data_IF_594146697430
#
_entry.id   IF_594146697430
#
_cell.length_a   1.000
_cell.length_b   1.000
_cell.length_c   1.000
_cell.angle_alpha   90.00
_cell.angle_beta   90.00
_cell.angle_gamma   90.00
#
_symmetry.space_group_name_H-M   'P 1'
#
loop_
_entity.id
_entity.type
_entity.pdbx_description
1 polymer ?
#
# COMPACT_ATOMS: atom_id res chain seq x y z
N UNK A 1 -25.21 -48.79 -11.74
CA UNK A 1 -25.70 -47.65 -12.01
C UNK A 1 -26.08 -47.04 -10.49
N UNK A 2 -24.79 -46.33 -9.82
CA UNK A 2 -25.75 -45.53 -9.17
C UNK A 2 -24.49 -44.61 -8.41
N UNK A 3 -24.31 -43.48 -8.87
CA UNK A 3 -23.70 -41.82 -8.21
C UNK A 3 -24.85 -41.63 -6.94
N UNK A 4 -24.09 -41.44 -5.95
CA UNK A 4 -24.67 -40.66 -4.97
C UNK A 4 -23.47 -39.62 -4.24
N UNK A 5 -24.17 -38.49 -4.46
CA UNK A 5 -22.91 -37.34 -4.36
C UNK A 5 -23.21 -36.97 -3.08
N UNK A 6 -22.81 -35.99 -2.34
CA UNK A 6 -22.87 -35.12 -1.14
C UNK A 6 -22.89 -35.98 0.34
N UNK A 7 -21.83 -35.54 1.04
CA UNK A 7 -22.28 -34.59 2.48
C UNK A 7 -21.21 -35.10 3.24
N UNK A 8 -20.14 -34.26 3.33
CA UNK A 8 -19.05 -34.20 4.73
C UNK A 8 -18.22 -32.63 4.51
N UNK A 9 -18.98 -31.62 4.59
CA UNK A 9 -18.58 -30.65 4.94
C UNK A 9 -18.72 -30.35 6.34
N UNK A 10 -17.93 -30.53 7.23
CA UNK A 10 -18.03 -31.06 8.37
C UNK A 10 -16.07 -30.62 8.86
N UNK A 11 -15.16 -30.39 8.47
CA UNK A 11 -13.85 -30.53 9.10
C UNK A 11 -13.38 -28.93 9.61
N UNK A 12 -14.22 -28.80 11.28
CA UNK A 12 -13.34 -27.69 11.35
C UNK A 12 -11.72 -27.35 11.66
N UNK A 13 -11.53 -26.43 11.06
CA UNK A 13 -9.86 -25.75 11.42
C UNK A 13 -9.80 -25.17 12.07
N UNK A 14 -9.76 -25.16 13.22
CA UNK A 14 -9.28 -23.72 14.56
C UNK A 14 -8.03 -23.84 14.25
N UNK A 15 -7.76 -22.62 13.69
CA UNK A 15 -6.30 -21.86 13.70
C UNK A 15 -6.41 -21.17 15.46
N UNK A 16 -5.93 -21.44 16.02
CA UNK A 16 -4.77 -20.57 17.28
C UNK A 16 -3.63 -19.92 17.34
N UNK A 17 -3.80 -18.89 17.39
CA UNK A 17 -2.35 -18.32 17.41
C UNK A 17 -2.31 -17.25 18.65
N UNK A 18 -2.04 -17.57 19.58
CA UNK A 18 -1.74 -16.54 20.29
C UNK A 18 -0.36 -16.08 20.49
N UNK A 19 -0.12 -15.05 20.69
CA UNK A 19 1.28 -14.51 20.72
C UNK A 19 0.59 -13.30 21.68
N UNK A 20 1.28 -12.94 22.87
CA UNK A 20 1.05 -11.78 24.30
C UNK A 20 2.08 -10.92 23.67
N UNK A 21 1.04 -10.22 23.56
CA UNK A 21 2.28 -8.58 24.28
C UNK A 21 1.37 -7.35 24.87
N UNK A 22 1.92 -7.33 26.07
CA UNK A 22 1.36 -6.75 27.10
C UNK A 22 1.27 -5.49 27.18
N UNK A 23 0.29 -4.88 27.05
CA UNK A 23 -0.13 -3.21 27.67
C UNK A 23 -0.25 -3.14 29.40
N UNK A 24 0.37 -3.70 30.76
CA UNK A 24 0.11 -3.27 31.76
C UNK A 24 0.08 -1.45 31.57
N UNK A 25 -1.11 -1.22 31.49
CA UNK A 25 -1.07 0.62 32.25
C UNK A 25 -2.66 1.11 32.29
N UNK A 26 -3.50 0.43 32.65
CA UNK A 26 -5.15 1.47 32.88
C UNK A 26 -5.34 0.76 34.12
N UNK A 27 -4.57 1.74 35.22
CA UNK A 27 -4.64 2.06 36.86
C UNK A 27 -5.47 3.37 36.53
N UNK A 28 -6.71 3.65 36.58
CA UNK A 28 -7.36 4.96 36.89
C UNK A 28 -8.51 4.38 37.46
N UNK A 29 -8.97 4.10 38.79
CA UNK A 29 -9.90 4.97 39.65
C UNK A 29 -9.52 6.20 39.88
N UNK A 30 -10.55 6.99 40.23
CA UNK A 30 -10.44 8.35 40.83
C UNK A 30 -10.42 8.39 41.95
N UNK A 31 -9.15 8.42 42.33
CA UNK A 31 -9.51 8.79 44.33
C UNK A 31 -8.31 10.23 43.97
N UNK A 32 -9.35 11.32 45.01
CA UNK A 32 -9.07 12.92 44.58
C UNK A 32 -7.54 12.98 45.11
N UNK A 33 -6.49 14.21 44.70
CA UNK A 33 -5.89 15.05 44.53
C UNK A 33 -5.37 14.65 46.39
N UNK A 34 -4.06 15.59 46.40
CA UNK A 34 -2.87 16.06 45.78
C UNK A 34 -1.55 15.75 45.99
N UNK A 35 -0.27 16.16 45.66
CA UNK A 35 0.97 16.47 45.73
C UNK A 35 2.03 16.54 45.13
N UNK A 36 2.70 17.66 44.83
CA UNK A 36 3.94 18.21 44.45
C UNK A 36 4.84 16.86 43.77
N UNK A 37 5.71 17.70 42.94
CA UNK A 37 7.13 17.61 42.60
C UNK A 37 7.91 17.24 41.17
N UNK A 38 8.38 17.75 40.38
CA UNK A 38 9.36 17.12 39.99
C UNK A 38 9.55 17.01 38.22
N UNK A 39 10.53 17.60 37.79
CA UNK A 39 11.25 17.74 36.27
C UNK A 39 10.93 17.17 35.30
N UNK A 40 11.17 18.11 34.47
CA UNK A 40 11.21 18.09 32.78
C UNK A 40 12.01 16.46 32.35
N UNK A 41 10.80 16.07 31.44
CA UNK A 41 11.73 15.23 31.07
C UNK A 41 10.95 15.02 29.20
N UNK A 42 11.75 15.80 28.43
CA UNK A 42 11.01 15.65 27.16
C UNK A 42 11.18 14.06 26.33
N UNK A 43 9.88 13.86 26.14
CA UNK A 43 9.74 12.36 25.29
C UNK A 43 9.31 12.89 23.69
N UNK A 44 10.73 13.38 23.03
CA UNK A 44 10.44 13.25 21.62
C UNK A 44 10.60 11.37 21.31
N UNK A 45 10.08 11.77 20.07
CA UNK A 45 9.30 10.29 19.56
C UNK A 45 10.77 9.52 19.18
N UNK A 46 10.87 8.52 19.24
CA UNK A 46 12.48 7.33 19.29
C UNK A 46 12.26 7.40 17.56
N UNK A 47 12.99 8.16 16.95
CA UNK A 47 14.02 7.92 15.73
C UNK A 47 14.87 6.61 16.05
N UNK A 48 14.51 5.50 15.57
CA UNK A 48 15.75 4.42 15.66
C UNK A 48 15.00 3.49 14.73
N UNK A 49 15.66 3.22 13.70
CA UNK A 49 15.40 1.65 12.56
C UNK A 49 16.66 2.18 11.38
N UNK A 50 17.53 3.05 11.57
CA UNK A 50 18.88 3.03 10.56
C UNK A 50 19.80 1.90 10.37
N UNK A 51 18.98 1.03 9.26
CA UNK A 51 20.17 -0.25 8.93
C UNK A 51 19.66 -0.23 7.59
N UNK A 52 20.32 -1.00 6.15
CA UNK A 52 22.13 -0.75 6.43
C UNK A 52 22.21 0.06 4.96
N UNK A 53 22.64 0.88 4.84
CA UNK A 53 22.94 1.25 3.15
C UNK A 53 23.22 3.15 3.47
N UNK A 54 23.33 4.37 3.59
CA UNK A 54 23.27 5.47 3.53
C UNK A 54 22.85 6.40 3.90
N UNK A 55 22.67 6.41 5.48
CA UNK A 55 21.77 7.58 5.81
C UNK A 55 20.32 7.91 5.62
N UNK A 56 19.91 6.64 4.74
CA UNK A 56 18.63 7.36 4.05
C UNK A 56 17.65 6.64 4.26
N UNK A 57 16.58 6.88 3.81
CA UNK A 57 15.24 6.05 4.54
C UNK A 57 15.11 4.79 4.60
N UNK A 58 15.23 4.15 5.49
CA UNK A 58 14.68 2.59 5.67
C UNK A 58 13.67 2.61 4.62
N UNK A 59 14.17 0.74 4.24
CA UNK A 59 13.22 0.05 3.23
C UNK A 59 11.91 0.25 3.51
N UNK A 60 11.70 0.01 4.79
CA UNK A 60 10.12 -0.04 5.55
C UNK A 60 9.27 1.07 5.29
N UNK A 61 9.82 2.21 5.69
CA UNK A 61 9.82 3.92 5.61
C UNK A 61 9.63 4.44 3.99
N UNK A 62 10.25 3.60 3.43
CA UNK A 62 9.79 3.18 1.90
C UNK A 62 9.19 2.93 1.37
N UNK A 63 9.04 1.75 1.61
CA UNK A 63 7.69 0.78 1.25
C UNK A 63 6.75 1.99 2.01
N UNK A 64 6.39 2.03 2.65
CA UNK A 64 5.17 2.34 3.50
C UNK A 64 4.72 3.30 2.97
N UNK A 65 5.60 4.75 2.18
CA UNK A 65 5.14 5.85 1.47
C UNK A 65 4.27 5.85 0.10
N UNK A 66 5.21 4.72 -0.49
CA UNK A 66 4.74 3.92 -1.95
C UNK A 66 3.39 3.01 -1.71
N UNK A 67 3.09 2.18 -0.58
CA UNK A 67 1.56 1.66 -0.69
C UNK A 67 0.58 2.61 -0.12
N UNK A 68 1.52 3.85 0.73
CA UNK A 68 0.30 4.43 0.73
C UNK A 68 0.04 5.42 -0.60
N UNK A 69 0.62 5.47 -1.51
CA UNK A 69 0.34 6.57 -2.69
C UNK A 69 -0.86 5.29 -3.61
N UNK A 70 -0.19 3.64 -3.84
CA UNK A 70 -0.99 2.89 -4.29
C UNK A 70 -2.19 2.57 -3.83
N UNK A 71 -2.56 2.75 -2.81
CA UNK A 71 -3.88 2.82 -1.74
C UNK A 71 -4.73 3.87 -2.10
N UNK A 72 -4.36 5.06 -2.50
CA UNK A 72 -5.03 6.34 -2.41
C UNK A 72 -5.77 6.05 -3.50
N UNK A 73 -4.35 6.09 -4.64
CA UNK A 73 -4.46 5.79 -6.26
C UNK A 73 -5.76 5.01 -6.35
N UNK A 74 -5.68 3.36 -5.51
CA UNK A 74 -6.99 2.62 -5.26
C UNK A 74 -8.24 3.31 -5.39
N UNK A 75 -8.04 4.12 -4.07
CA UNK A 75 -9.59 4.51 -3.62
C UNK A 75 -10.06 5.51 -4.48
N UNK A 76 -9.03 6.55 -5.11
CA UNK A 76 -9.61 7.32 -6.30
C UNK A 76 -10.01 6.58 -7.48
N UNK A 77 -9.29 5.41 -7.56
CA UNK A 77 -10.08 4.87 -9.04
C UNK A 77 -11.34 4.18 -8.63
N UNK A 78 -11.83 3.65 -7.26
CA UNK A 78 -12.38 3.47 -6.64
C UNK A 78 -13.70 4.04 -6.75
N UNK A 79 -13.62 5.70 -6.67
CA UNK A 79 -14.27 6.61 -6.40
C UNK A 79 -14.99 7.00 -8.12
N UNK A 80 -13.90 7.01 -8.77
CA UNK A 80 -13.98 7.35 -10.40
C UNK A 80 -15.33 6.25 -10.57
N UNK A 81 -16.27 7.06 -11.32
CA UNK A 81 -17.07 5.68 -12.09
C UNK A 81 -17.07 5.40 -13.11
N UNK A 82 -16.90 3.79 -13.27
CA UNK A 82 -16.34 3.28 -14.45
C UNK A 82 -17.14 3.91 -15.46
N UNK A 83 -18.13 4.05 -15.72
CA UNK A 83 -19.02 5.18 -16.33
C UNK A 83 -18.89 6.45 -16.96
N UNK A 84 -17.19 6.44 -16.31
CA UNK A 84 -16.40 7.60 -17.06
C UNK A 84 -14.96 7.95 -17.12
N UNK A 85 -14.98 7.22 -18.22
CA UNK A 85 -13.46 6.46 -18.26
C UNK A 85 -12.45 7.75 -18.39
N UNK A 86 -12.92 9.37 -18.85
CA UNK A 86 -12.28 10.39 -18.51
C UNK A 86 -11.98 10.55 -17.34
N UNK A 87 -12.82 10.54 -16.57
CA UNK A 87 -12.23 10.53 -14.91
C UNK A 87 -11.74 9.77 -14.07
N UNK A 88 -11.69 8.26 -14.70
CA UNK A 88 -10.16 7.65 -14.61
C UNK A 88 -9.18 7.46 -15.03
N UNK A 89 -9.01 8.50 -16.17
CA UNK A 89 -8.01 8.48 -16.67
C UNK A 89 -6.95 10.14 -15.90
N UNK A 90 -7.89 10.71 -15.40
CA UNK A 90 -7.56 11.51 -14.84
C UNK A 90 -6.72 11.42 -13.41
N UNK A 91 -7.44 10.67 -12.78
CA UNK A 91 -7.11 9.94 -11.18
C UNK A 91 -5.92 8.84 -11.50
N UNK A 92 -5.81 8.12 -12.72
CA UNK A 92 -4.29 7.42 -12.87
C UNK A 92 -3.43 8.31 -13.49
N UNK A 93 -3.37 9.81 -13.65
CA UNK A 93 -2.77 10.60 -13.93
C UNK A 93 -1.69 11.06 -12.65
N UNK A 94 -3.39 11.52 -12.09
CA UNK A 94 -2.55 11.87 -10.76
C UNK A 94 -2.01 11.61 -9.64
N UNK A 95 -2.26 10.05 -10.08
CA UNK A 95 -1.36 8.74 -9.60
C UNK A 95 0.25 8.68 -10.11
N UNK A 96 -0.05 8.60 -11.20
CA UNK A 96 1.50 9.19 -11.71
C UNK A 96 2.74 9.98 -11.26
N UNK A 97 1.74 11.32 -11.09
CA UNK A 97 1.89 13.01 -10.25
C UNK A 97 2.55 12.53 -9.19
N UNK A 98 1.67 12.18 -7.99
CA UNK A 98 2.23 11.43 -6.93
C UNK A 98 3.23 10.46 -6.77
N UNK A 99 3.22 9.54 -7.59
CA UNK A 99 4.96 8.72 -7.72
C UNK A 99 5.64 9.66 -8.07
N UNK A 100 5.47 10.41 -8.90
CA UNK A 100 6.86 11.44 -9.37
C UNK A 100 7.46 12.58 -8.28
N UNK A 101 6.42 12.41 -7.16
CA UNK A 101 6.63 13.35 -6.26
C UNK A 101 7.08 12.49 -4.76
N UNK A 102 7.14 11.65 -5.17
CA UNK A 102 7.40 10.37 -4.31
C UNK A 102 8.70 9.74 -4.45
N UNK A 103 8.84 9.55 -5.74
CA UNK A 103 10.25 9.65 -6.28
C UNK A 103 11.30 10.61 -6.08
N UNK A 104 11.20 11.62 -5.83
CA UNK A 104 12.09 12.39 -5.15
C UNK A 104 12.13 12.81 -3.83
N UNK A 105 11.89 12.26 -2.85
CA UNK A 105 11.69 11.71 -1.55
C UNK A 105 12.47 10.20 -1.10
N UNK A 106 11.78 9.04 -1.78
CA UNK A 106 13.04 7.86 -1.44
C UNK A 106 13.80 7.58 -2.09
N UNK A 107 14.94 8.26 -1.04
CA UNK A 107 16.09 7.79 -0.74
C UNK A 107 16.92 6.58 -0.93
N UNK A 108 15.86 5.56 -0.70
CA UNK A 108 16.23 3.74 -0.76
C UNK A 108 16.01 3.20 -2.18
N UNK A 109 17.45 3.58 -2.63
CA UNK A 109 17.61 2.90 -4.32
C UNK A 109 17.21 1.91 -4.07
N UNK A 110 16.92 0.75 -3.63
CA UNK A 110 16.21 -0.55 -3.87
C UNK A 110 14.62 -0.38 -4.35
N UNK A 111 13.94 0.48 -3.57
CA UNK A 111 12.46 0.79 -3.68
C UNK A 111 12.34 1.97 -4.97
N UNK A 112 13.52 2.57 -4.76
CA UNK A 112 13.52 4.02 -6.08
C UNK A 112 13.70 3.70 -7.32
N UNK A 113 13.83 1.82 -7.49
CA UNK A 113 14.16 1.68 -8.88
C UNK A 113 12.43 1.04 -9.52
N UNK A 114 12.02 0.76 -8.30
CA UNK A 114 10.41 0.28 -8.89
C UNK A 114 9.75 1.50 -9.05
N UNK A 115 9.59 2.56 -8.78
CA UNK A 115 9.03 3.95 -8.63
C UNK A 115 8.92 4.22 -10.12
N UNK A 116 9.97 4.42 -10.76
CA UNK A 116 9.91 4.55 -12.06
C UNK A 116 8.81 3.24 -12.95
N UNK A 117 8.98 2.34 -12.90
CA UNK A 117 7.97 1.18 -13.22
C UNK A 117 6.65 1.38 -13.77
N UNK A 118 6.40 1.69 -12.02
CA UNK A 118 4.88 2.48 -11.38
C UNK A 118 4.06 3.30 -12.23
N UNK A 119 5.38 4.31 -11.75
CA UNK A 119 4.27 5.84 -12.67
C UNK A 119 4.42 5.62 -14.05
N UNK A 120 5.10 4.84 -14.69
CA UNK A 120 4.93 4.72 -16.06
C UNK A 120 3.37 4.14 -16.62
N UNK A 121 3.65 2.63 -15.73
CA UNK A 121 2.53 1.94 -15.87
C UNK A 121 0.83 3.00 -15.81
N UNK A 122 1.19 3.93 -14.39
CA UNK A 122 -0.29 4.65 -14.14
C UNK A 122 -0.69 5.47 -15.61
N UNK A 123 0.94 6.16 -16.06
CA UNK A 123 0.77 6.83 -17.51
C UNK A 123 0.42 6.75 -18.88
N UNK A 124 0.42 4.78 -18.60
CA UNK A 124 -0.28 4.01 -19.70
C UNK A 124 -1.53 3.80 -19.39
N UNK A 125 -1.86 3.17 -18.28
CA UNK A 125 -3.18 3.26 -18.23
C UNK A 125 -4.45 4.35 -18.26
N UNK A 126 -3.68 5.77 -17.81
CA UNK A 126 -4.36 7.11 -18.22
C UNK A 126 -4.80 7.33 -19.46
N UNK A 127 -3.33 6.88 -20.56
CA UNK A 127 -3.32 6.86 -21.56
C UNK A 127 -4.38 6.29 -22.65
N UNK A 128 -4.51 4.64 -22.24
CA UNK A 128 -5.77 3.81 -22.50
C UNK A 128 -6.93 4.23 -22.57
N UNK A 129 -7.58 4.90 -20.77
CA UNK A 129 -8.64 4.94 -20.98
C UNK A 129 -9.12 6.67 -21.11
N UNK A 130 -8.32 7.38 -21.62
CA UNK A 130 -8.28 8.56 -22.14
C UNK A 130 -8.94 8.40 -23.85
N UNK A 131 -7.94 7.73 -24.55
CA UNK A 131 -8.39 6.83 -25.83
C UNK A 131 -9.80 5.97 -25.89
N UNK A 132 -9.55 5.47 -25.16
CA UNK A 132 -11.25 4.57 -24.42
C UNK A 132 -12.72 6.14 -24.14
N UNK A 133 -12.24 7.14 -23.71
CA UNK A 133 -13.03 8.23 -23.33
C UNK A 133 -13.05 8.64 -25.10
N UNK A 134 -12.72 8.85 -25.45
CA UNK A 134 -12.33 9.59 -27.00
C UNK A 134 -13.26 8.57 -28.09
N UNK A 135 -13.30 7.39 -27.62
CA UNK A 135 -14.10 6.14 -28.18
C UNK A 135 -13.49 5.08 -28.90
N UNK A 136 -12.23 5.02 -28.84
CA UNK A 136 -11.31 4.02 -29.31
C UNK A 136 -11.29 2.72 -28.33
N UNK A 137 -11.84 1.80 -28.30
CA UNK A 137 -12.38 0.89 -27.47
C UNK A 137 -11.36 -0.22 -27.67
N UNK A 138 -10.37 -0.01 -29.12
CA UNK A 138 -9.58 -0.96 -29.26
C UNK A 138 -8.34 -1.35 -28.14
N UNK A 139 -8.14 0.25 -27.21
CA UNK A 139 -7.23 0.12 -26.39
C UNK A 139 -8.02 -0.67 -25.11
N UNK A 140 -8.97 -1.19 -25.26
CA UNK A 140 -8.90 -1.73 -24.08
C UNK A 140 -8.45 -3.27 -23.49
N UNK A 141 -7.87 -3.57 -24.77
CA UNK A 141 -7.37 -4.80 -24.89
C UNK A 141 -5.71 -4.70 -24.30
N UNK A 142 -5.45 -2.98 -24.41
CA UNK A 142 -3.70 -3.25 -23.44
C UNK A 142 -4.01 -3.01 -22.19
N UNK A 143 -5.39 -2.55 -21.31
CA UNK A 143 -5.56 -2.94 -19.90
C UNK A 143 -5.17 -4.38 -19.58
N UNK A 144 -5.34 -5.12 -20.16
CA UNK A 144 -5.34 -6.26 -19.81
C UNK A 144 -3.97 -7.08 -19.78
N UNK A 145 -2.99 -6.65 -20.66
CA UNK A 145 -1.50 -6.64 -20.38
C UNK A 145 -1.08 -5.96 -19.68
N UNK A 146 -1.40 -4.67 -18.88
CA UNK A 146 -0.96 -3.69 -18.43
C UNK A 146 -1.27 -3.75 -17.07
N UNK A 147 -2.41 -4.69 -17.08
CA UNK A 147 -2.84 -5.26 -15.24
C UNK A 147 -2.22 -6.33 -15.23
N UNK A 148 -1.44 -6.87 -16.26
CA UNK A 148 -0.52 -8.42 -15.93
C UNK A 148 0.48 -7.83 -15.30
N UNK A 149 1.44 -6.50 -15.78
CA UNK A 149 2.30 -6.01 -15.86
C UNK A 149 2.42 -5.38 -14.70
N UNK A 150 1.53 -4.60 -13.86
CA UNK A 150 0.87 -4.34 -12.82
C UNK A 150 1.66 -5.59 -11.30
N UNK A 151 0.76 -6.38 -11.73
CA UNK A 151 0.78 -7.40 -10.91
C UNK A 151 2.21 -7.92 -10.37
N UNK A 152 2.68 -8.42 -11.67
CA UNK A 152 4.11 -8.52 -11.85
C UNK A 152 5.25 -7.52 -11.20
N UNK A 153 5.04 -6.10 -11.25
CA UNK A 153 5.27 -5.13 -10.66
C UNK A 153 5.21 -5.04 -9.15
N UNK A 154 3.72 -5.12 -8.73
CA UNK A 154 3.77 -5.15 -7.79
C UNK A 154 4.15 -6.51 -6.90
N UNK A 155 4.00 -7.45 -7.40
CA UNK A 155 4.81 -8.74 -6.53
C UNK A 155 6.29 -8.38 -6.16
N UNK A 156 7.30 -7.80 -7.27
CA UNK A 156 8.77 -7.80 -6.73
C UNK A 156 8.74 -6.46 -5.91
N UNK A 157 7.94 -5.27 -6.08
CA UNK A 157 7.54 -4.41 -5.11
C UNK A 157 7.32 -5.10 -3.88
N UNK A 158 6.77 -6.13 -3.33
CA UNK A 158 6.33 -6.90 -2.24
C UNK A 158 7.21 -7.48 -1.79
N UNK A 159 7.99 -8.26 -2.20
CA UNK A 159 9.19 -9.34 -2.13
C UNK A 159 10.10 -7.82 -1.80
N UNK A 160 10.74 -7.00 -2.36
CA UNK A 160 11.43 -6.30 -1.97
C UNK A 160 11.42 -5.25 -0.31
N UNK A 161 9.86 -5.18 -0.32
CA UNK A 161 9.04 -4.81 1.26
C UNK A 161 8.77 -6.47 2.36
N UNK A 162 8.99 -7.27 1.64
CA UNK A 162 9.12 -8.34 2.73
C UNK A 162 10.43 -9.12 3.20
N UNK A 163 11.45 -8.78 2.22
CA UNK A 163 12.44 -9.49 2.54
C UNK A 163 13.37 -8.41 3.50
N UNK A 164 13.09 -7.06 3.09
CA UNK A 164 13.56 -6.13 4.13
C UNK A 164 12.74 -4.82 5.23
N UNK A 165 11.94 -5.80 5.98
CA UNK A 165 10.78 -5.21 6.64
C UNK A 165 10.71 -6.32 7.79
#
# INVERSE_FOLDING_TARGET
MRRTRTAHLCAALALTATAVFGMTACTASPTAAPAVSGSAGASAPATSGDDAGDGGQSTADACALVQQTISAATDDFQSASAEDPGAVADSMTAAAEQLTSISAQVTNDQVAAVVPELKDMFTQASGIMRSVADGDMSKVGDLTDLGTQFQETGQRFADICADNG
#
